data_IF_203868767781
#
_entry.id   IF_203868767781
#
_cell.length_a   1.000
_cell.length_b   1.000
_cell.length_c   1.000
_cell.angle_alpha   90.00
_cell.angle_beta   90.00
_cell.angle_gamma   90.00
#
_symmetry.space_group_name_H-M   'P 1'
#
loop_
_entity.id
_entity.type
_entity.pdbx_description
1 polymer ?
#
# COMPACT_ATOMS: atom_id res chain seq x y z
N UNK A 1 12.21 6.19 -25.12
CA UNK A 1 11.85 5.84 -23.63
C UNK A 1 10.41 5.22 -23.66
N UNK A 2 10.57 3.56 -24.08
CA UNK A 2 9.37 3.07 -23.78
C UNK A 2 9.75 1.79 -22.85
N UNK A 3 8.47 2.78 -21.77
CA UNK A 3 7.88 1.78 -20.50
C UNK A 3 7.86 0.43 -21.19
N UNK A 4 8.17 -0.51 -20.92
CA UNK A 4 8.14 -2.31 -20.83
C UNK A 4 6.85 -2.25 -19.68
N UNK A 5 5.73 -1.71 -20.08
CA UNK A 5 4.50 -1.84 -19.78
C UNK A 5 4.57 -3.68 -19.80
N UNK A 6 5.34 -4.21 -18.26
CA UNK A 6 5.09 -5.56 -17.57
C UNK A 6 3.32 -5.25 -17.45
N UNK A 7 2.65 -5.69 -18.34
CA UNK A 7 1.28 -5.71 -18.34
C UNK A 7 0.85 -6.57 -17.16
N UNK A 8 0.59 -5.56 -15.94
CA UNK A 8 0.38 -5.96 -14.82
C UNK A 8 -0.99 -6.77 -14.96
N UNK A 9 -1.17 -8.32 -15.14
CA UNK A 9 -1.44 -9.57 -15.10
C UNK A 9 -3.16 -9.16 -14.08
N UNK A 10 -2.97 -8.64 -13.31
CA UNK A 10 -4.32 -8.17 -11.95
C UNK A 10 -4.83 -7.00 -12.46
N UNK A 11 -4.41 -5.94 -13.22
CA UNK A 11 -5.07 -4.83 -13.94
C UNK A 11 -5.74 -5.43 -14.73
N UNK A 12 -5.74 -6.29 -15.42
CA UNK A 12 -6.24 -7.08 -16.66
C UNK A 12 -7.37 -7.89 -16.51
N UNK A 13 -6.97 -8.82 -15.05
CA UNK A 13 -8.00 -9.59 -14.34
C UNK A 13 -8.96 -8.15 -13.76
N UNK A 14 -8.81 -7.59 -13.42
CA UNK A 14 -9.56 -6.30 -12.86
C UNK A 14 -10.69 -6.13 -13.73
N UNK A 15 -10.41 -5.39 -15.41
CA UNK A 15 -10.77 -4.94 -16.03
C UNK A 15 -11.44 -5.76 -16.79
N UNK A 16 -11.59 -7.34 -16.86
CA UNK A 16 -12.15 -8.27 -17.41
C UNK A 16 -13.33 -8.22 -16.47
N UNK A 17 -13.10 -8.40 -15.38
CA UNK A 17 -14.22 -8.86 -14.59
C UNK A 17 -15.26 -7.38 -14.23
N UNK A 18 -15.33 -6.28 -14.43
CA UNK A 18 -15.63 -5.54 -14.28
C UNK A 18 -17.18 -5.26 -15.12
N UNK A 19 -17.26 -6.11 -15.94
CA UNK A 19 -18.73 -6.14 -16.43
C UNK A 19 -18.89 -4.78 -17.27
N UNK A 20 -20.73 -4.64 -16.19
CA UNK A 20 -21.17 -3.83 -16.56
C UNK A 20 -20.51 -2.14 -15.59
N UNK A 21 -20.07 -2.65 -14.36
CA UNK A 21 -19.37 -1.63 -14.29
C UNK A 21 -17.92 -0.89 -14.77
N UNK A 22 -17.99 -1.61 -16.15
CA UNK A 22 -16.66 -1.03 -16.76
C UNK A 22 -17.21 0.73 -17.34
N UNK A 23 -18.33 1.11 -17.83
CA UNK A 23 -18.23 2.14 -18.47
C UNK A 23 -18.18 3.41 -17.06
N UNK A 24 -19.01 3.07 -15.92
CA UNK A 24 -18.80 3.92 -15.11
C UNK A 24 -17.31 3.87 -14.15
N UNK A 25 -16.56 3.05 -14.22
CA UNK A 25 -14.82 3.08 -14.09
C UNK A 25 -14.40 4.02 -15.44
N UNK A 26 -14.93 4.27 -16.33
CA UNK A 26 -13.90 4.53 -17.52
C UNK A 26 -14.66 6.01 -17.39
N UNK A 27 -15.60 6.44 -17.08
CA UNK A 27 -15.75 7.54 -16.98
C UNK A 27 -15.36 8.28 -15.47
N UNK A 28 -15.10 7.56 -15.06
CA UNK A 28 -14.24 7.69 -13.37
C UNK A 28 -12.62 8.24 -13.75
N UNK A 29 -12.43 7.43 -14.37
CA UNK A 29 -10.47 7.34 -15.28
C UNK A 29 -10.57 8.92 -15.85
N UNK A 30 -11.12 8.83 -16.89
CA UNK A 30 -11.63 10.39 -17.55
C UNK A 30 -11.43 11.86 -16.72
N UNK A 31 -12.27 11.31 -15.67
CA UNK A 31 -12.73 13.19 -14.83
C UNK A 31 -11.06 12.84 -13.79
N UNK A 32 -11.14 12.14 -13.68
CA UNK A 32 -9.70 12.28 -12.87
C UNK A 32 -8.35 12.59 -13.44
N UNK A 33 -8.37 12.47 -15.33
CA UNK A 33 -7.37 13.01 -15.43
C UNK A 33 -6.50 11.49 -16.60
N UNK A 34 -6.77 10.49 -16.52
CA UNK A 34 -6.46 9.35 -16.86
C UNK A 34 -6.03 9.20 -17.89
N UNK A 35 -5.63 8.61 -18.77
CA UNK A 35 -5.75 8.31 -19.87
C UNK A 35 -6.09 7.10 -20.51
N UNK A 36 -6.31 5.83 -20.29
CA UNK A 36 -7.08 4.78 -20.03
C UNK A 36 -7.54 4.28 -18.84
N UNK A 37 -8.67 2.87 -18.28
CA UNK A 37 -9.00 2.40 -17.60
C UNK A 37 -7.70 1.97 -16.95
N UNK A 38 -6.87 1.37 -17.41
CA UNK A 38 -5.64 0.41 -17.21
C UNK A 38 -4.61 1.48 -16.04
N UNK A 39 -4.06 2.72 -16.51
CA UNK A 39 -4.06 3.31 -16.11
C UNK A 39 -4.27 4.20 -14.72
N UNK A 40 -5.62 4.14 -14.93
CA UNK A 40 -6.34 4.37 -12.96
C UNK A 40 -6.31 2.97 -12.25
N UNK A 41 -6.16 1.74 -12.74
CA UNK A 41 -6.41 0.85 -12.21
C UNK A 41 -5.15 0.25 -11.83
N UNK A 42 -3.97 0.48 -12.39
CA UNK A 42 -2.49 0.25 -12.93
C UNK A 42 -2.23 1.56 -10.95
N UNK A 43 -2.54 2.76 -11.00
CA UNK A 43 -1.65 3.22 -9.89
C UNK A 43 -3.02 3.26 -8.99
N UNK A 44 -3.86 2.63 -8.98
CA UNK A 44 -4.55 2.61 -7.62
C UNK A 44 -4.27 1.36 -6.77
N UNK A 45 -3.65 0.29 -8.01
CA UNK A 45 -3.32 -0.95 -7.18
C UNK A 45 -1.65 -0.40 -6.48
N UNK A 46 -1.11 0.51 -7.17
CA UNK A 46 0.00 0.77 -6.54
C UNK A 46 -0.13 1.62 -5.24
N UNK A 47 -0.77 2.37 -4.95
CA UNK A 47 -1.55 3.19 -4.03
C UNK A 47 -1.99 2.45 -3.38
N UNK A 48 -2.41 1.70 -3.37
CA UNK A 48 -3.18 0.24 -2.35
C UNK A 48 -2.12 -0.66 -1.77
N UNK A 49 -0.64 -1.01 -2.43
CA UNK A 49 0.42 -1.55 -1.84
C UNK A 49 1.06 -1.10 -1.09
N UNK A 50 1.41 0.46 -1.85
CA UNK A 50 2.17 1.72 -0.77
C UNK A 50 1.56 1.80 0.35
N UNK A 51 -0.04 1.64 0.59
CA UNK A 51 -0.71 2.11 1.79
C UNK A 51 -0.13 0.54 2.84
N UNK A 52 -0.32 -0.28 1.90
CA UNK A 52 -0.15 -2.09 2.83
C UNK A 52 1.00 -1.80 3.05
N UNK A 53 2.14 -1.30 2.44
CA UNK A 53 3.74 -1.50 3.04
C UNK A 53 3.90 -0.20 4.32
N UNK A 54 3.46 0.48 4.07
CA UNK A 54 3.47 1.76 4.86
C UNK A 54 3.17 1.43 6.35
N UNK A 55 1.77 1.12 5.97
CA UNK A 55 1.18 0.68 7.78
C UNK A 55 1.76 -0.23 8.29
N UNK A 56 2.47 -1.71 7.49
CA UNK A 56 3.57 -2.72 8.00
C UNK A 56 4.85 -2.19 8.29
N UNK A 57 5.59 -1.28 8.20
CA UNK A 57 6.72 -0.73 8.46
C UNK A 57 6.10 0.71 10.06
N UNK A 58 5.15 1.24 9.92
CA UNK A 58 4.88 2.06 11.07
C UNK A 58 4.65 0.69 12.18
N UNK A 59 3.26 -0.23 12.01
CA UNK A 59 3.56 -1.42 13.75
C UNK A 59 5.04 -1.62 13.77
N UNK A 60 5.24 -2.36 12.64
CA UNK A 60 6.79 -2.87 12.92
C UNK A 60 8.06 -1.57 13.47
N UNK A 61 7.89 -0.44 13.31
CA UNK A 61 8.42 0.56 14.27
C UNK A 61 8.09 0.98 15.41
N UNK A 62 6.82 0.64 15.61
CA UNK A 62 6.31 1.10 17.15
C UNK A 62 6.76 -0.22 18.01
N UNK A 63 6.06 -1.41 16.75
CA UNK A 63 6.67 -2.75 17.68
C UNK A 63 8.42 -2.70 18.40
N UNK A 64 9.34 -2.00 17.41
CA UNK A 64 10.87 -2.01 18.00
C UNK A 64 10.77 -1.16 18.64
N UNK A 65 9.96 -0.28 19.09
CA UNK A 65 10.49 1.27 19.87
C UNK A 65 9.62 0.24 21.06
N UNK A 66 8.89 -0.34 21.53
CA UNK A 66 8.11 -0.86 22.82
C UNK A 66 9.24 -1.64 22.87
N UNK A 67 9.69 -2.69 22.44
CA UNK A 67 10.56 -3.90 22.59
C UNK A 67 11.75 -2.73 23.81
N UNK A 68 12.39 -1.76 23.00
CA UNK A 68 13.37 -0.45 23.31
C UNK A 68 12.86 -0.17 24.72
N UNK A 69 11.65 0.44 24.73
CA UNK A 69 11.09 0.91 26.27
C UNK A 69 10.98 -0.24 27.42
N UNK A 70 10.70 -1.09 26.85
CA UNK A 70 10.33 -2.40 27.75
C UNK A 70 12.03 -2.87 27.98
N UNK A 71 13.01 -2.74 27.27
CA UNK A 71 14.68 -3.25 28.05
C UNK A 71 15.29 -2.30 28.26
N UNK A 72 14.31 -0.94 28.42
CA UNK A 72 15.37 -0.42 29.32
C UNK A 72 14.46 0.16 31.08
N UNK A 73 13.10 -0.26 31.06
CA UNK A 73 12.61 -0.34 31.80
C UNK A 73 13.15 -1.31 32.93
N UNK A 74 12.88 -2.72 32.33
CA UNK A 74 13.60 -4.03 32.92
C UNK A 74 15.19 -3.24 33.32
N UNK A 75 16.16 -2.61 32.75
CA UNK A 75 17.35 -2.78 33.25
C UNK A 75 17.41 -1.26 34.54
N UNK A 76 16.24 -0.58 34.19
CA UNK A 76 16.29 0.72 35.44
C UNK A 76 15.96 -0.14 36.58
N UNK A 77 15.13 -1.20 36.63
CA UNK A 77 14.25 -1.85 37.69
C UNK A 77 15.38 -3.02 38.40
N UNK A 78 16.52 -3.38 37.77
CA UNK A 78 17.44 -4.31 38.18
C UNK A 78 18.60 -4.01 39.11
N UNK A 79 18.57 -2.39 39.17
CA UNK A 79 19.34 -1.61 40.12
C UNK A 79 19.28 -0.64 40.89
N UNK A 80 17.91 -1.26 42.09
CA UNK A 80 17.65 -1.05 43.06
C UNK A 80 18.21 -1.87 44.18
N UNK A 81 19.66 -1.57 44.41
CA UNK A 81 19.96 -2.16 45.84
C UNK A 81 20.81 -1.10 46.49
N UNK A 82 19.98 -0.56 47.44
CA UNK A 82 20.66 0.09 48.63
C UNK A 82 19.00 0.23 49.72
#
# INVERSE_FOLDING_TARGET
MHKISMQNKEVNKIIDNLRGRRQYEEKKATKLGYSSLYEYFEDKINKQKEAAENKIRELESIKAQEKIVKKKNIKENECSCC
#
